data_IF_153903596451
#
_entry.id   IF_153903596451
#
_cell.length_a   1.000
_cell.length_b   1.000
_cell.length_c   1.000
_cell.angle_alpha   90.00
_cell.angle_beta   90.00
_cell.angle_gamma   90.00
#
_symmetry.space_group_name_H-M   'P 1'
#
loop_
_entity.id
_entity.type
_entity.pdbx_description
1 polymer ?
#
# COMPACT_ATOMS: atom_id res chain seq x y z
N UNK A 1 -42.31 -4.01 -35.77
CA UNK A 1 -41.07 -4.32 -36.13
C UNK A 1 -40.38 -3.39 -34.62
N UNK A 2 -41.01 -4.30 -33.59
CA UNK A 2 -39.68 -4.98 -32.77
C UNK A 2 -39.80 -4.03 -31.66
N UNK A 3 -40.45 -4.05 -30.40
CA UNK A 3 -40.36 -4.81 -29.00
C UNK A 3 -38.54 -4.89 -28.84
N UNK A 4 -37.96 -3.63 -28.53
CA UNK A 4 -37.30 -3.58 -27.24
C UNK A 4 -37.81 -4.17 -26.06
N UNK A 5 -38.32 -5.68 -25.76
CA UNK A 5 -38.61 -5.99 -24.94
C UNK A 5 -37.21 -6.29 -23.87
N UNK A 6 -37.88 -6.17 -22.62
CA UNK A 6 -37.17 -6.29 -20.94
C UNK A 6 -35.99 -5.97 -20.65
N UNK A 7 -35.87 -4.24 -20.20
CA UNK A 7 -35.07 -4.38 -19.21
C UNK A 7 -35.81 -5.06 -17.83
N UNK A 8 -34.44 -6.14 -17.71
CA UNK A 8 -34.49 -6.92 -16.42
C UNK A 8 -35.03 -5.85 -15.04
N UNK A 9 -35.78 -6.34 -14.67
CA UNK A 9 -36.34 -5.81 -13.00
C UNK A 9 -35.07 -5.31 -12.28
N UNK A 10 -35.06 -3.97 -11.89
CA UNK A 10 -34.24 -3.07 -11.22
C UNK A 10 -34.54 -3.98 -9.84
N UNK A 11 -32.98 -4.85 -10.09
CA UNK A 11 -32.84 -5.93 -8.88
C UNK A 11 -32.70 -5.19 -7.67
N UNK A 12 -33.82 -5.65 -7.09
CA UNK A 12 -33.59 -5.89 -5.56
C UNK A 12 -33.00 -4.90 -4.64
N UNK A 13 -33.49 -3.72 -4.85
CA UNK A 13 -32.87 -1.92 -4.25
C UNK A 13 -34.30 -2.30 -3.54
N UNK A 14 -34.05 -2.98 -2.38
CA UNK A 14 -35.08 -2.48 -1.30
C UNK A 14 -34.88 -0.96 -0.84
N UNK A 15 -35.96 -0.13 -0.97
CA UNK A 15 -36.34 1.19 -0.71
C UNK A 15 -35.85 0.88 0.24
N UNK A 16 -35.38 2.43 1.19
CA UNK A 16 -35.65 2.57 2.54
C UNK A 16 -34.24 2.59 3.49
N UNK A 17 -32.72 3.06 2.74
CA UNK A 17 -31.79 3.03 3.28
C UNK A 17 -31.41 4.30 2.53
N UNK A 18 -30.02 5.35 3.01
CA UNK A 18 -29.27 6.19 2.72
C UNK A 18 -28.76 5.49 1.21
N UNK A 19 -28.15 4.51 1.35
CA UNK A 19 -27.82 3.76 -0.40
C UNK A 19 -29.03 3.30 -1.09
N UNK A 20 -30.07 3.59 -0.94
CA UNK A 20 -30.70 3.29 -2.10
C UNK A 20 -30.60 4.89 -2.87
N UNK A 21 -30.09 5.54 -2.85
CA UNK A 21 -29.82 7.12 -3.92
C UNK A 21 -29.28 6.45 -4.76
N UNK A 22 -30.14 7.34 -6.09
CA UNK A 22 -29.81 6.99 -7.35
C UNK A 22 -28.60 7.99 -7.81
N UNK A 23 -27.81 7.72 -9.06
CA UNK A 23 -26.46 8.60 -9.74
C UNK A 23 -26.97 8.48 -11.55
N UNK A 24 -26.50 9.52 -11.46
CA UNK A 24 -26.39 9.55 -13.24
C UNK A 24 -25.56 9.12 -13.94
N UNK A 25 -25.40 8.87 -14.97
CA UNK A 25 -24.47 8.66 -15.96
C UNK A 25 -23.15 9.89 -15.72
N UNK A 26 -23.79 11.08 -15.89
CA UNK A 26 -22.76 11.87 -15.51
C UNK A 26 -22.12 11.58 -14.30
N UNK A 27 -22.71 11.72 -13.07
CA UNK A 27 -22.15 11.60 -11.19
C UNK A 27 -21.35 10.28 -11.49
N UNK A 28 -21.60 9.20 -12.42
CA UNK A 28 -20.59 7.23 -12.31
C UNK A 28 -19.09 8.37 -13.45
N UNK A 29 -19.72 9.10 -14.32
CA UNK A 29 -18.24 9.56 -15.38
C UNK A 29 -16.91 10.43 -14.65
N UNK A 30 -18.18 11.61 -13.60
CA UNK A 30 -17.11 12.09 -12.87
C UNK A 30 -16.55 11.59 -11.60
N UNK A 31 -16.86 10.54 -11.18
CA UNK A 31 -16.54 9.41 -9.93
C UNK A 31 -15.21 8.74 -10.79
N UNK A 32 -15.18 8.24 -12.02
CA UNK A 32 -14.32 7.58 -12.43
C UNK A 32 -13.33 8.76 -12.75
N UNK A 33 -13.32 10.19 -13.37
CA UNK A 33 -12.51 10.97 -13.57
C UNK A 33 -11.46 11.08 -12.35
N UNK A 34 -12.64 11.54 -11.11
CA UNK A 34 -11.35 11.68 -9.37
C UNK A 34 -10.77 10.84 -9.13
N UNK A 35 -11.17 9.55 -9.36
CA UNK A 35 -10.04 8.54 -9.23
C UNK A 35 -9.02 8.42 -10.34
N UNK A 36 -9.07 8.46 -11.65
CA UNK A 36 -7.96 8.97 -12.58
C UNK A 36 -7.18 10.02 -12.20
N UNK A 37 -8.23 11.11 -11.66
CA UNK A 37 -6.45 12.23 -11.19
C UNK A 37 -6.16 11.73 -10.06
N UNK A 38 -6.62 10.88 -9.05
CA UNK A 38 -5.89 10.54 -8.07
C UNK A 38 -5.23 9.96 -7.95
N UNK A 39 -5.10 8.68 -9.74
CA UNK A 39 -3.79 7.90 -9.62
C UNK A 39 -3.20 8.83 -10.87
N UNK A 40 -3.71 9.45 -11.27
CA UNK A 40 -2.55 10.62 -12.18
C UNK A 40 -1.45 11.44 -11.30
N UNK A 41 -1.75 11.62 -10.08
CA UNK A 41 -0.93 12.24 -9.51
C UNK A 41 1.22 11.40 -9.47
N UNK A 42 0.63 10.47 -9.43
CA UNK A 42 1.65 9.38 -9.44
C UNK A 42 2.58 9.82 -11.17
N UNK A 43 2.12 10.41 -12.11
CA UNK A 43 2.61 10.58 -12.95
C UNK A 43 3.15 12.25 -12.75
N UNK A 44 3.11 12.91 -11.87
CA UNK A 44 3.63 14.26 -11.59
C UNK A 44 4.85 14.21 -11.02
N UNK A 45 5.72 14.28 -12.00
CA UNK A 45 7.47 14.44 -11.80
C UNK A 45 8.01 14.14 -10.22
N UNK A 46 8.55 13.66 -10.01
CA UNK A 46 9.00 13.56 -8.48
C UNK A 46 9.48 15.35 -8.27
N UNK A 47 10.41 15.95 -9.04
CA UNK A 47 10.72 17.08 -8.99
C UNK A 47 10.26 18.25 -8.82
N UNK A 48 8.83 18.08 -9.18
CA UNK A 48 7.61 19.13 -9.24
C UNK A 48 7.29 19.14 -7.93
N UNK A 49 6.83 17.49 -7.32
CA UNK A 49 6.52 17.90 -5.92
C UNK A 49 7.30 18.56 -4.65
N UNK A 50 8.69 17.76 -4.46
CA UNK A 50 9.39 18.41 -4.41
C UNK A 50 10.01 19.65 -4.25
N UNK A 51 9.53 20.41 -4.90
CA UNK A 51 9.36 22.07 -4.85
C UNK A 51 8.40 22.33 -4.03
N UNK A 52 7.24 21.71 -3.67
CA UNK A 52 6.06 22.00 -2.94
C UNK A 52 6.93 22.70 -1.21
N UNK A 53 5.93 23.06 -0.75
CA UNK A 53 6.16 23.09 1.06
C UNK A 53 5.85 21.56 1.48
N UNK A 54 6.11 20.81 2.48
CA UNK A 54 5.71 20.10 3.02
C UNK A 54 4.41 19.73 3.35
N UNK A 55 3.97 20.59 3.72
CA UNK A 55 2.73 20.54 4.53
C UNK A 55 1.46 20.25 2.66
N UNK A 56 1.71 21.32 1.93
CA UNK A 56 0.20 21.32 0.73
C UNK A 56 1.17 20.08 -0.07
N UNK A 57 2.05 19.19 -0.26
CA UNK A 57 2.33 17.86 -0.31
C UNK A 57 1.38 16.96 0.49
N UNK A 58 1.58 16.99 1.69
CA UNK A 58 0.40 16.25 2.62
C UNK A 58 -0.95 16.24 2.32
N UNK A 59 -1.57 17.84 2.03
CA UNK A 59 -3.04 18.01 1.62
C UNK A 59 -3.05 17.73 0.40
N UNK A 60 -2.28 17.89 -0.78
CA UNK A 60 -2.45 17.37 -2.48
C UNK A 60 -2.54 15.94 -2.35
N UNK A 61 -1.93 14.98 -1.56
CA UNK A 61 -1.37 13.58 -1.60
C UNK A 61 -2.22 12.80 -0.69
N UNK A 62 -2.82 13.15 0.71
CA UNK A 62 -3.41 12.83 1.63
C UNK A 62 -4.80 13.10 1.79
N UNK A 63 -4.74 14.53 2.39
CA UNK A 63 -6.06 15.36 2.90
C UNK A 63 -7.34 15.39 1.68
N UNK A 64 -6.92 15.73 0.77
CA UNK A 64 -7.47 16.23 -0.43
C UNK A 64 -8.40 14.82 -1.19
N UNK A 65 -7.63 14.22 -1.69
CA UNK A 65 -8.41 12.91 -2.28
C UNK A 65 -9.07 12.61 -1.38
N UNK A 66 -9.08 12.33 -0.16
CA UNK A 66 -10.15 11.87 1.00
C UNK A 66 -11.24 12.50 0.63
N UNK A 67 -11.31 14.10 1.09
CA UNK A 67 -12.38 15.06 0.88
C UNK A 67 -13.12 14.47 -0.55
N UNK A 68 -12.12 14.41 -1.67
CA UNK A 68 -13.23 14.44 -3.04
C UNK A 68 -13.77 12.90 -2.89
N UNK A 69 -13.67 11.59 -2.35
CA UNK A 69 -14.35 10.41 -2.43
C UNK A 69 -14.98 10.39 -1.38
N UNK A 70 -15.22 11.13 -0.21
CA UNK A 70 -15.84 10.95 0.73
C UNK A 70 -17.53 12.27 0.54
N UNK A 71 -16.96 13.34 -0.18
CA UNK A 71 -17.64 14.41 -0.65
C UNK A 71 -18.99 13.67 -1.84
N UNK A 72 -17.85 13.94 -2.96
CA UNK A 72 -18.18 13.66 -4.25
C UNK A 72 -20.13 12.72 -4.08
N UNK A 73 -19.84 11.66 -3.40
CA UNK A 73 -20.74 11.03 -3.24
C UNK A 73 -22.29 11.45 -3.17
N UNK A 74 -22.09 12.15 -1.93
CA UNK A 74 -22.92 12.63 -1.13
C UNK A 74 -23.57 14.50 -2.29
N UNK A 75 -22.94 14.30 -2.59
CA UNK A 75 -23.58 15.73 -3.86
C UNK A 75 -23.70 15.39 -4.86
N UNK A 76 -23.09 14.49 -5.39
CA UNK A 76 -23.66 14.03 -6.83
C UNK A 76 -25.22 12.96 -7.14
N UNK A 77 -25.60 12.71 -5.76
CA UNK A 77 -26.59 11.92 -5.81
C UNK A 77 -28.24 12.55 -6.54
N UNK A 78 -28.90 12.15 -7.83
CA UNK A 78 -29.60 12.67 -8.27
C UNK A 78 -31.00 12.41 -7.45
N UNK A 79 -31.39 11.71 -6.94
CA UNK A 79 -32.31 11.26 -5.75
C UNK A 79 -31.54 11.05 -4.49
N UNK A 80 -32.18 11.50 -3.32
CA UNK A 80 -31.76 11.03 -1.89
C UNK A 80 -33.21 10.27 -1.10
N UNK A 81 -32.50 9.04 -0.62
CA UNK A 81 -33.67 8.35 0.06
C UNK A 81 -34.30 9.38 0.76
N UNK A 82 -35.62 9.91 1.14
CA UNK A 82 -36.31 9.95 1.77
C UNK A 82 -36.32 9.71 3.22
N UNK A 83 -35.43 8.98 3.90
CA UNK A 83 -35.18 8.06 4.65
C UNK A 83 -34.85 9.10 5.75
N UNK A 84 -35.50 9.52 6.82
CA UNK A 84 -34.40 9.39 8.00
C UNK A 84 -33.42 8.70 8.16
N UNK A 85 -32.05 9.67 8.53
CA UNK A 85 -30.90 8.76 8.78
C UNK A 85 -31.13 7.95 10.17
N UNK A 86 -31.76 6.73 10.25
CA UNK A 86 -31.61 5.43 11.54
C UNK A 86 -29.83 5.83 11.75
N UNK A 87 -29.56 6.24 13.00
CA UNK A 87 -28.51 5.76 13.41
C UNK A 87 -28.39 4.28 13.87
N UNK A 88 -27.32 3.71 13.91
CA UNK A 88 -27.10 2.58 14.11
C UNK A 88 -27.32 2.21 15.64
N UNK A 89 -28.10 1.15 16.07
CA UNK A 89 -27.48 1.17 17.91
C UNK A 89 -26.00 0.43 18.00
N UNK A 90 -25.63 1.37 19.22
CA UNK A 90 -24.14 0.76 19.40
C UNK A 90 -24.51 -1.16 19.63
N UNK A 91 -25.82 -2.08 19.65
CA UNK A 91 -25.17 -3.36 19.47
C UNK A 91 -24.57 -3.89 18.16
N UNK A 92 -25.46 -3.03 16.99
CA UNK A 92 -25.73 -3.30 15.73
C UNK A 92 -24.55 -3.06 15.41
N UNK A 93 -23.26 -1.51 15.41
CA UNK A 93 -21.89 -1.51 15.43
C UNK A 93 -21.35 -2.67 15.99
N UNK A 94 -21.24 -3.19 17.01
CA UNK A 94 -20.79 -4.16 17.69
C UNK A 94 -20.82 -5.52 16.80
N UNK A 95 -21.92 -5.51 16.39
CA UNK A 95 -22.06 -6.97 15.68
C UNK A 95 -21.21 -6.87 14.17
N UNK A 96 -21.71 -5.79 13.65
CA UNK A 96 -20.91 -5.88 12.32
C UNK A 96 -19.22 -4.97 12.31
N UNK A 97 -18.96 -5.04 13.50
CA UNK A 97 -17.44 -5.01 14.12
C UNK A 97 -17.29 -6.78 13.80
N UNK A 98 -17.32 -7.07 14.69
CA UNK A 98 -17.38 -8.58 14.89
C UNK A 98 -17.28 -9.20 13.75
N UNK A 99 -18.25 -9.19 12.66
CA UNK A 99 -19.03 -10.22 11.62
C UNK A 99 -17.84 -9.64 10.75
N UNK A 100 -17.29 -8.15 10.62
CA UNK A 100 -16.04 -7.46 9.55
C UNK A 100 -15.13 -7.78 9.57
N UNK A 101 -14.39 -7.63 11.06
CA UNK A 101 -13.18 -8.06 11.84
C UNK A 101 -13.30 -9.97 11.03
N UNK A 102 -14.13 -10.34 11.67
CA UNK A 102 -13.88 -12.58 11.48
C UNK A 102 -13.51 -12.60 10.12
N UNK A 103 -14.77 -11.78 9.12
CA UNK A 103 -14.22 -12.27 7.33
C UNK A 103 -12.98 -11.69 6.79
N UNK A 104 -12.70 -10.24 7.80
CA UNK A 104 -11.28 -9.97 7.39
C UNK A 104 -10.41 -11.31 7.75
N UNK A 105 -10.39 -11.27 8.96
CA UNK A 105 -9.26 -12.35 9.16
C UNK A 105 -9.31 -14.03 8.48
N UNK A 106 -10.11 -14.23 8.02
CA UNK A 106 -10.70 -15.54 7.36
C UNK A 106 -10.51 -15.11 6.03
N UNK A 107 -10.54 -13.93 5.93
CA UNK A 107 -10.64 -13.33 4.18
C UNK A 107 -8.93 -12.94 3.97
N UNK A 108 -8.36 -12.74 4.55
CA UNK A 108 -6.57 -12.15 4.58
C UNK A 108 -6.02 -13.80 4.41
N UNK A 109 -6.63 -15.08 5.70
CA UNK A 109 -5.83 -15.94 5.17
C UNK A 109 -6.15 -16.89 4.08
N UNK A 110 -7.28 -16.51 3.48
CA UNK A 110 -7.37 -17.65 2.71
C UNK A 110 -6.90 -16.73 0.95
N UNK A 111 -6.77 -15.61 0.92
CA UNK A 111 -6.08 -14.64 -0.34
C UNK A 111 -4.74 -14.77 0.69
N UNK A 112 -4.31 -14.83 1.30
CA UNK A 112 -2.61 -14.73 1.79
C UNK A 112 -2.17 -16.30 1.18
N UNK A 113 -3.01 -17.46 1.59
CA UNK A 113 -2.66 -18.69 1.25
C UNK A 113 -2.75 -19.13 -0.60
N UNK A 114 -3.67 -18.35 -1.13
CA UNK A 114 -4.11 -18.20 -2.60
C UNK A 114 -2.91 -17.51 -3.36
N UNK A 115 -2.11 -16.45 -3.18
CA UNK A 115 -1.40 -16.13 -3.38
C UNK A 115 -0.05 -16.74 -3.43
N UNK A 116 0.30 -17.21 -2.12
CA UNK A 116 1.43 -18.27 -1.63
C UNK A 116 1.51 -19.07 -2.45
N UNK A 117 0.46 -19.99 -3.25
CA UNK A 117 0.04 -20.89 -3.91
C UNK A 117 0.34 -20.10 -5.29
N UNK A 118 0.02 -19.04 -5.65
CA UNK A 118 0.23 -18.23 -7.57
C UNK A 118 1.70 -17.75 -7.07
N UNK A 119 2.46 -17.38 -6.27
CA UNK A 119 3.59 -17.34 -6.51
C UNK A 119 4.97 -18.51 -6.69
N UNK A 120 4.12 -19.77 -6.12
CA UNK A 120 4.84 -21.13 -6.99
C UNK A 120 5.08 -21.28 -8.30
N UNK A 121 4.29 -20.29 -9.12
CA UNK A 121 4.12 -20.78 -10.60
C UNK A 121 4.61 -18.78 -10.97
N UNK A 122 4.59 -18.11 -10.40
CA UNK A 122 5.08 -16.97 -10.99
C UNK A 122 6.01 -16.34 -9.88
N UNK A 123 7.42 -17.22 -9.56
CA UNK A 123 8.73 -16.68 -8.18
C UNK A 123 8.88 -15.08 -8.74
N UNK A 124 8.95 -14.52 -9.46
CA UNK A 124 8.84 -12.84 -9.82
C UNK A 124 7.57 -11.59 -9.45
N UNK A 125 6.68 -12.78 -9.17
CA UNK A 125 5.66 -11.95 -8.70
C UNK A 125 5.20 -11.25 -7.34
N UNK A 126 5.20 -9.54 -7.85
CA UNK A 126 5.92 -9.23 -6.66
C UNK A 126 4.28 -8.33 -5.81
N UNK A 127 3.41 -9.52 -5.16
CA UNK A 127 2.41 -8.70 -4.30
C UNK A 127 2.59 -7.62 -3.06
N UNK A 128 3.90 -7.22 -2.46
CA UNK A 128 4.44 -6.57 -1.47
C UNK A 128 3.78 -5.10 -1.94
N UNK A 129 4.07 -4.80 -2.87
CA UNK A 129 4.67 -3.06 -3.48
C UNK A 129 5.49 -2.87 -3.20
N UNK A 130 6.33 -1.95 -3.41
CA UNK A 130 7.50 -1.30 -3.71
C UNK A 130 7.49 -0.35 -2.36
N UNK A 131 6.23 0.46 -2.11
CA UNK A 131 6.33 1.60 -1.29
C UNK A 131 6.02 0.33 0.47
N UNK A 132 5.77 -0.42 0.80
CA UNK A 132 5.47 -1.04 1.91
C UNK A 132 6.68 -1.26 1.96
N UNK A 133 7.71 -1.72 0.91
CA UNK A 133 9.57 -1.78 1.76
C UNK A 133 9.66 -0.34 1.87
N UNK A 134 10.08 0.49 1.26
CA UNK A 134 10.22 2.08 1.70
C UNK A 134 10.05 2.41 3.16
N UNK A 135 8.40 2.51 2.84
CA UNK A 135 7.98 2.85 4.30
C UNK A 135 8.85 2.28 5.10
N UNK A 136 8.89 0.66 5.28
CA UNK A 136 9.53 -0.11 6.04
C UNK A 136 10.70 0.23 6.42
N UNK A 137 11.58 1.02 6.00
CA UNK A 137 13.00 1.51 6.13
C UNK A 137 12.57 3.10 6.62
N UNK A 138 11.75 3.55 6.57
CA UNK A 138 11.48 5.21 6.99
C UNK A 138 11.87 5.32 8.88
N UNK A 139 12.42 6.21 9.05
CA UNK A 139 12.41 6.19 10.59
C UNK A 139 10.62 6.67 11.38
N UNK A 140 10.28 5.76 12.37
CA UNK A 140 9.29 6.01 12.47
C UNK A 140 9.03 7.51 13.61
N UNK A 141 8.59 8.11 12.41
CA UNK A 141 8.60 10.01 12.88
C UNK A 141 7.13 10.45 13.26
N UNK A 142 6.19 11.36 13.73
CA UNK A 142 4.86 11.65 14.20
C UNK A 142 4.24 11.62 12.66
N UNK A 143 4.55 11.41 11.50
CA UNK A 143 3.93 12.14 10.48
C UNK A 143 3.64 10.85 9.70
N UNK A 144 4.38 9.83 9.96
CA UNK A 144 4.74 8.45 9.50
C UNK A 144 3.25 7.81 10.03
N UNK A 145 3.58 8.13 11.33
CA UNK A 145 2.12 7.43 12.88
C UNK A 145 0.91 8.30 12.41
N UNK A 146 1.21 9.39 11.57
CA UNK A 146 -0.32 10.04 11.39
C UNK A 146 -1.01 9.53 9.92
N UNK A 147 0.26 8.92 9.42
CA UNK A 147 -0.30 8.37 7.77
C UNK A 147 -0.88 7.13 8.17
N UNK A 148 -0.19 6.36 9.11
CA UNK A 148 -0.61 5.12 9.24
C UNK A 148 -1.73 4.85 10.15
N UNK A 149 -2.11 5.48 11.00
CA UNK A 149 -3.13 5.71 11.78
C UNK A 149 -4.93 6.29 11.16
N UNK A 150 -4.63 7.42 10.03
CA UNK A 150 -5.30 7.46 9.15
C UNK A 150 -5.58 6.66 7.79
N UNK A 151 -5.09 5.39 7.45
CA UNK A 151 -5.21 4.76 7.03
C UNK A 151 -6.07 3.34 7.20
N UNK A 152 -6.32 3.36 8.57
CA UNK A 152 -6.93 2.44 9.25
C UNK A 152 -8.01 3.03 9.65
N UNK A 153 -8.57 4.36 9.74
CA UNK A 153 -9.44 5.04 10.36
C UNK A 153 -10.42 5.71 9.26
N UNK A 154 -9.82 6.91 8.58
CA UNK A 154 -10.40 7.72 7.78
C UNK A 154 -10.81 7.13 6.77
N UNK A 155 -9.47 6.44 6.06
CA UNK A 155 -9.76 6.13 4.93
C UNK A 155 -10.49 4.82 4.37
N UNK A 156 -10.92 3.65 5.63
CA UNK A 156 -12.07 2.98 4.93
C UNK A 156 -12.92 3.59 5.15
N UNK A 157 -13.64 4.05 5.87
CA UNK A 157 -14.90 5.10 5.70
C UNK A 157 -14.84 5.97 4.26
N UNK A 158 -13.98 7.12 3.80
CA UNK A 158 -13.75 7.26 3.19
C UNK A 158 -14.26 6.75 1.50
N UNK A 159 -13.10 5.26 1.48
CA UNK A 159 -13.03 4.44 0.37
C UNK A 159 -14.60 3.29 0.61
N UNK A 160 -14.85 3.08 1.22
CA UNK A 160 -15.87 2.10 1.55
C UNK A 160 -17.38 3.16 0.72
N UNK A 161 -17.77 4.20 1.71
CA UNK A 161 -18.32 5.10 1.00
C UNK A 161 -18.64 5.48 -0.33
N UNK A 162 -17.38 5.70 -1.09
CA UNK A 162 -17.16 6.14 -2.50
C UNK A 162 -17.27 4.84 -3.47
N UNK A 163 -16.38 3.48 -3.02
CA UNK A 163 -16.71 2.61 -3.80
C UNK A 163 -18.25 1.31 -3.44
N UNK A 164 -18.46 1.42 -2.07
CA UNK A 164 -19.60 0.10 -2.05
C UNK A 164 -21.10 1.21 -2.14
N UNK A 165 -20.94 2.25 -1.72
CA UNK A 165 -21.58 3.02 -1.19
C UNK A 165 -22.22 3.53 -2.63
N UNK A 166 -21.31 4.46 -3.38
CA UNK A 166 -21.84 5.06 -4.63
C UNK A 166 -21.44 3.78 -6.00
N UNK A 167 -19.81 4.08 -5.77
CA UNK A 167 -19.85 3.28 -7.49
C UNK A 167 -20.69 1.84 -7.55
N UNK A 168 -20.39 0.70 -6.92
CA UNK A 168 -20.67 -0.46 -7.20
C UNK A 168 -22.74 0.12 -7.23
N UNK A 169 -23.10 0.54 -6.65
CA UNK A 169 -24.64 0.81 -6.74
C UNK A 169 -24.84 1.60 -7.84
N UNK A 170 -24.24 2.84 -8.44
CA UNK A 170 -23.93 3.63 -9.90
C UNK A 170 -23.76 2.13 -10.94
N UNK A 171 -23.30 1.51 -10.63
CA UNK A 171 -22.43 0.07 -11.64
C UNK A 171 -24.38 -1.02 -11.71
N UNK A 172 -24.59 -1.23 -10.43
CA UNK A 172 -25.51 -2.15 -10.69
C UNK A 172 -27.37 -1.35 -10.96
N UNK A 173 -27.11 0.02 -11.12
CA UNK A 173 -28.42 0.29 -11.82
C UNK A 173 -27.85 0.23 -13.08
N UNK A 174 -26.82 -0.11 -13.95
CA UNK A 174 -27.04 -0.30 -15.65
C UNK A 174 -26.39 -1.68 -15.72
N UNK A 175 -26.01 -3.04 -14.75
CA UNK A 175 -25.36 -4.07 -15.07
C UNK A 175 -25.66 -4.95 -14.06
N UNK A 176 -25.96 -6.04 -14.21
CA UNK A 176 -25.97 -7.46 -13.27
C UNK A 176 -24.97 -7.13 -12.29
N UNK A 177 -25.03 -7.23 -10.88
CA UNK A 177 -24.63 -7.75 -10.12
C UNK A 177 -23.27 -8.14 -9.97
N UNK A 178 -23.09 -9.75 -10.09
CA UNK A 178 -22.29 -9.87 -10.59
C UNK A 178 -20.99 -9.34 -11.29
N UNK A 179 -21.50 -8.85 -12.19
CA UNK A 179 -20.54 -7.99 -13.29
C UNK A 179 -20.43 -6.55 -12.50
N UNK A 180 -21.37 -5.57 -12.20
CA UNK A 180 -20.70 -4.64 -11.35
C UNK A 180 -19.86 -5.17 -9.60
N UNK A 181 -20.48 -6.19 -9.36
CA UNK A 181 -18.68 -6.25 -8.41
C UNK A 181 -17.37 -6.33 -8.63
N UNK A 182 -17.53 -7.57 -9.98
CA UNK A 182 -16.16 -7.62 -10.24
C UNK A 182 -15.30 -6.36 -11.38
N UNK A 183 -16.28 -5.27 -11.70
CA UNK A 183 -16.01 -4.28 -12.24
C UNK A 183 -14.93 -3.24 -11.20
N UNK A 184 -15.71 -2.86 -10.34
CA UNK A 184 -15.83 -2.10 -8.92
C UNK A 184 -14.95 -2.56 -8.56
N UNK A 185 -14.51 -3.69 -8.19
CA UNK A 185 -13.02 -4.22 -7.42
C UNK A 185 -11.95 -4.25 -8.57
N UNK A 186 -12.28 -4.44 -9.66
CA UNK A 186 -11.14 -3.86 -10.90
C UNK A 186 -10.77 -3.13 -10.66
N UNK A 187 -11.74 -1.45 -10.59
CA UNK A 187 -11.15 -0.49 -10.11
C UNK A 187 -10.92 -0.09 -8.67
N UNK A 188 -11.40 -0.52 -7.59
CA UNK A 188 -10.56 -0.22 -6.26
C UNK A 188 -8.65 -1.04 -6.18
N UNK A 189 -8.78 -2.12 -7.14
CA UNK A 189 -7.43 -2.62 -7.42
C UNK A 189 -6.35 -2.04 -8.05
N UNK A 190 -7.19 -1.36 -9.55
CA UNK A 190 -6.18 -0.21 -10.09
C UNK A 190 -6.11 1.01 -9.35
N UNK A 191 -6.96 1.92 -8.62
CA UNK A 191 -6.60 2.77 -7.77
C UNK A 191 -6.06 2.78 -7.10
N UNK A 192 -5.39 1.32 -6.27
CA UNK A 192 -4.25 1.04 -5.31
C UNK A 192 -2.85 0.88 -6.05
N UNK A 193 -2.65 2.36 -5.92
CA UNK A 193 -1.06 3.20 -6.56
C UNK A 193 -0.06 2.04 -6.82
N UNK A 194 0.19 1.36 -6.60
CA UNK A 194 1.53 0.51 -6.29
C UNK A 194 1.53 -0.89 -7.92
N UNK A 195 0.45 -0.68 -8.61
CA UNK A 195 0.17 -1.54 -9.73
C UNK A 195 0.65 -2.50 -10.18
N UNK A 196 0.76 -3.91 -11.12
CA UNK A 196 1.24 -4.85 -11.35
C UNK A 196 0.47 -5.71 -10.40
N UNK A 197 0.81 -6.80 -9.46
CA UNK A 197 0.52 -8.07 -8.60
C UNK A 197 0.24 -7.02 -7.62
N UNK A 198 0.51 -6.05 -7.08
CA UNK A 198 -0.35 -5.77 -5.99
C UNK A 198 -1.64 -5.07 -6.41
N UNK A 199 -1.87 -4.55 -7.76
CA UNK A 199 -2.91 -3.81 -7.83
C UNK A 199 -4.31 -5.38 -8.30
N UNK A 200 -3.80 -6.62 -8.51
CA UNK A 200 -4.95 -7.62 -8.38
C UNK A 200 -4.90 -8.26 -7.30
N UNK A 201 -3.68 -8.46 -6.06
CA UNK A 201 -4.59 -8.67 -4.60
C UNK A 201 -5.12 -7.44 -3.89
N UNK A 202 -4.87 -6.28 -4.75
CA UNK A 202 -6.14 -5.19 -3.76
C UNK A 202 -7.48 -5.29 -4.79
N UNK A 203 -7.57 -5.80 -5.83
CA UNK A 203 -9.13 -6.18 -6.40
C UNK A 203 -9.69 -7.52 -6.22
N UNK A 204 -8.90 -8.64 -5.69
CA UNK A 204 -9.01 -9.50 -4.45
C UNK A 204 -9.99 -9.46 -3.62
N UNK A 205 -9.36 -8.27 -2.44
CA UNK A 205 -9.83 -7.89 -1.20
C UNK A 205 -10.84 -7.05 -1.53
N UNK A 206 -11.10 -6.57 -2.96
CA UNK A 206 -12.06 -5.61 -3.67
C UNK A 206 -13.36 -6.39 -3.79
N UNK A 207 -13.22 -7.59 -4.36
CA UNK A 207 -14.26 -8.68 -4.28
C UNK A 207 -14.66 -8.83 -3.08
N UNK A 208 -13.92 -9.39 -2.58
CA UNK A 208 -14.75 -9.43 -0.75
C UNK A 208 -15.70 -8.74 0.12
N UNK A 209 -15.05 -7.33 -0.32
CA UNK A 209 -15.67 -6.45 0.33
C UNK A 209 -16.91 -5.85 -0.29
N UNK A 210 -17.05 -6.26 -1.65
CA UNK A 210 -18.29 -5.73 -2.51
C UNK A 210 -19.58 -7.25 -1.90
N UNK A 211 -18.61 -8.30 -1.83
CA UNK A 211 -19.83 -9.15 -1.69
C UNK A 211 -20.42 -9.48 -0.30
N UNK A 212 -19.33 -9.08 0.60
CA UNK A 212 -19.86 -8.60 2.15
C UNK A 212 -20.75 -7.83 2.10
N UNK A 213 -20.28 -6.54 1.18
CA UNK A 213 -21.78 -5.26 1.32
C UNK A 213 -23.22 -5.75 0.72
N UNK A 214 -22.59 -6.64 -0.34
CA UNK A 214 -24.04 -7.56 -0.98
C UNK A 214 -24.83 -8.21 -0.17
N UNK A 215 -24.07 -8.98 0.92
CA UNK A 215 -24.61 -9.61 1.07
C UNK A 215 -25.17 -9.01 2.76
N UNK A 216 -24.57 -8.31 3.49
CA UNK A 216 -24.76 -7.72 4.30
C UNK A 216 -25.75 -6.60 4.32
N UNK A 217 -25.72 -5.71 3.45
CA UNK A 217 -26.62 -4.73 2.84
C UNK A 217 -26.53 -3.48 4.16
N UNK A 218 -24.86 -2.93 4.41
CA UNK A 218 -24.90 -2.35 5.00
C UNK A 218 -23.06 -1.54 4.85
N UNK A 219 -22.85 -1.03 5.00
CA UNK A 219 -21.42 -0.11 4.74
C UNK A 219 -20.35 -0.37 5.99
N UNK A 220 -21.05 -1.05 7.69
CA UNK A 220 -20.31 -1.14 8.33
C UNK A 220 -19.64 -2.06 8.67
N UNK A 221 -19.95 -3.11 7.30
CA UNK A 221 -18.98 -4.65 7.61
C UNK A 221 -18.02 -4.38 7.03
N UNK A 222 -18.14 -3.74 5.65
CA UNK A 222 -16.97 -3.55 4.75
C UNK A 222 -16.24 -2.64 5.58
N UNK A 223 -15.99 -1.90 5.70
CA UNK A 223 -15.59 -0.16 6.54
C UNK A 223 -14.81 -1.10 7.81
N UNK A 224 -15.03 -1.88 8.65
CA UNK A 224 -14.62 -2.64 9.51
C UNK A 224 -13.73 -3.36 8.85
N UNK A 225 -13.96 -4.13 7.59
CA UNK A 225 -13.25 -5.28 7.21
C UNK A 225 -11.76 -4.46 6.68
N UNK A 226 -12.22 -3.65 5.68
CA UNK A 226 -11.20 -2.36 5.40
C UNK A 226 -10.09 -1.97 6.39
N UNK A 227 -10.91 -1.35 7.99
CA UNK A 227 -10.07 -0.64 8.44
C UNK A 227 -9.05 -1.89 9.05
N UNK A 228 -9.61 -3.43 9.77
CA UNK A 228 -8.60 -4.16 10.03
C UNK A 228 -7.61 -5.16 9.13
N UNK A 229 -7.67 -4.72 8.14
CA UNK A 229 -6.89 -5.16 6.85
C UNK A 229 -6.07 -4.16 6.90
N UNK A 230 -5.89 -3.12 7.36
CA UNK A 230 -5.01 -1.47 6.84
C UNK A 230 -4.58 -1.45 8.40
N UNK A 231 -5.16 -1.99 9.35
CA UNK A 231 -4.73 -2.22 10.43
C UNK A 231 -3.76 -2.99 11.06
N UNK A 232 -4.03 -4.20 10.22
CA UNK A 232 -2.79 -5.53 10.61
C UNK A 232 -1.43 -4.75 9.51
N UNK A 233 -2.00 -4.51 8.37
CA UNK A 233 -0.61 -3.57 7.65
C UNK A 233 0.00 -3.10 8.37
N UNK A 234 -0.58 -2.08 9.08
CA UNK A 234 0.10 -0.72 9.44
C UNK A 234 0.94 -1.56 10.98
N UNK A 235 0.25 -2.31 11.69
CA UNK A 235 0.55 -2.62 12.95
C UNK A 235 2.44 -3.44 12.65
N UNK A 236 2.16 -4.59 10.95
CA UNK A 236 3.35 -4.86 10.87
C UNK A 236 4.30 -3.76 10.36
N UNK A 237 4.10 -3.31 9.50
CA UNK A 237 5.21 -1.78 9.34
C UNK A 237 5.91 -1.29 10.18
N UNK A 238 4.65 -1.01 11.10
CA UNK A 238 5.20 -0.07 12.04
C UNK A 238 6.11 -1.03 13.43
N UNK A 239 6.38 -2.37 12.91
CA UNK A 239 6.95 -3.50 13.58
C UNK A 239 8.25 -3.88 12.89
N UNK A 240 7.97 -3.84 11.98
CA UNK A 240 8.97 -3.88 10.67
C UNK A 240 10.48 -2.07 11.14
N UNK A 241 9.40 -1.01 11.01
CA UNK A 241 10.16 0.44 11.02
C UNK A 241 11.02 -0.09 12.01
N UNK A 242 10.42 -0.24 13.60
CA UNK A 242 11.33 0.11 14.58
C UNK A 242 12.40 -1.60 14.54
N UNK A 243 12.14 -2.20 13.98
CA UNK A 243 13.15 -3.69 13.78
C UNK A 243 14.17 -3.38 12.92
N UNK A 244 13.85 -2.62 11.98
CA UNK A 244 14.58 -2.34 10.85
C UNK A 244 15.57 -0.68 11.44
N UNK A 245 15.71 -0.03 12.48
CA UNK A 245 16.29 1.04 13.16
C UNK A 245 18.04 0.31 13.60
N UNK A 246 17.14 -1.08 14.21
CA UNK A 246 18.26 -1.77 14.78
C UNK A 246 19.43 -2.58 13.46
N UNK A 247 19.02 -2.50 12.61
CA UNK A 247 19.83 -3.43 11.52
C UNK A 247 21.21 -2.93 11.42
N UNK A 248 22.16 -3.59 10.93
CA UNK A 248 23.57 -3.32 10.85
C UNK A 248 23.52 -2.76 9.72
N UNK A 249 24.37 -1.82 9.68
CA UNK A 249 24.46 -1.42 7.83
C UNK A 249 25.94 -0.98 8.10
N UNK A 250 27.11 -0.55 7.10
CA UNK A 250 28.43 -0.14 6.53
C UNK A 250 28.21 1.52 5.84
N UNK A 251 26.85 1.70 5.43
CA UNK A 251 26.93 2.73 4.45
C UNK A 251 27.64 2.64 3.26
N UNK A 252 27.24 1.65 2.59
CA UNK A 252 27.58 1.69 1.27
C UNK A 252 26.33 1.93 0.23
N UNK A 253 26.09 1.76 -1.11
CA UNK A 253 25.34 1.73 -1.99
C UNK A 253 25.72 0.73 -3.36
N UNK A 254 25.46 -0.15 -3.80
CA UNK A 254 25.25 -0.30 -5.13
C UNK A 254 25.80 0.40 -6.17
N UNK A 255 26.87 0.31 -7.56
CA UNK A 255 26.43 0.54 -8.43
C UNK A 255 25.78 0.56 -9.28
N UNK A 256 24.69 1.20 -9.44
CA UNK A 256 23.30 0.80 -10.39
C UNK A 256 23.80 0.16 -11.60
N UNK A 257 23.36 -0.89 -12.29
CA UNK A 257 23.10 -1.68 -13.71
C UNK A 257 24.79 -2.42 -13.94
N UNK A 258 25.75 -2.41 -12.60
CA UNK A 258 26.82 -3.12 -12.44
C UNK A 258 27.08 -4.62 -12.95
N UNK A 259 27.34 -5.58 -13.69
CA UNK A 259 27.48 -6.18 -14.11
C UNK A 259 28.32 -7.25 -12.87
N UNK A 260 29.19 -6.53 -11.82
CA UNK A 260 29.49 -7.12 -10.65
C UNK A 260 29.25 -6.21 -9.34
N UNK A 261 29.63 -6.83 -8.38
CA UNK A 261 29.07 -6.59 -6.99
C UNK A 261 30.34 -5.01 -6.41
N UNK A 262 29.80 -4.02 -7.40
CA UNK A 262 30.93 -2.94 -7.12
C UNK A 262 30.14 -2.14 -6.66
N UNK A 263 30.63 -1.16 -5.26
CA UNK A 263 30.48 0.25 -4.85
C UNK A 263 30.29 1.32 -5.37
N UNK A 264 29.42 2.11 -5.72
CA UNK A 264 28.50 2.97 -6.31
C UNK A 264 29.07 4.47 -5.70
N UNK A 265 28.57 3.94 -4.41
CA UNK A 265 28.66 5.23 -3.19
C UNK A 265 29.05 4.62 -2.03
N UNK A 266 29.80 5.11 -1.42
CA UNK A 266 30.08 5.04 -0.02
C UNK A 266 29.39 7.09 1.16
N UNK A 267 29.17 6.21 1.94
CA UNK A 267 28.20 7.61 2.39
C UNK A 267 28.97 8.12 3.54
N UNK A 268 29.38 9.33 3.43
CA UNK A 268 30.78 9.98 4.46
C UNK A 268 30.16 9.83 5.81
N UNK A 269 30.94 9.79 6.72
CA UNK A 269 31.19 9.82 7.98
C UNK A 269 30.76 8.40 8.63
N UNK A 270 30.31 7.15 7.13
CA UNK A 270 30.02 5.55 7.62
C UNK A 270 31.05 4.97 8.04
N UNK A 271 30.77 3.96 8.21
CA UNK A 271 31.48 2.80 9.28
C UNK A 271 32.31 2.11 7.52
N UNK A 272 31.69 1.95 6.88
CA UNK A 272 32.76 2.15 5.06
C UNK A 272 33.64 2.86 4.82
N UNK A 273 32.90 4.04 4.95
CA UNK A 273 34.16 5.02 4.64
C UNK A 273 35.96 4.90 5.70
N UNK A 274 35.43 5.11 7.06
CA UNK A 274 36.40 4.79 7.63
C UNK A 274 37.01 3.75 7.87
N UNK A 275 36.56 2.14 7.45
CA UNK A 275 36.95 1.28 6.82
C UNK A 275 38.20 1.56 5.37
N UNK A 276 37.91 2.68 5.03
CA UNK A 276 38.62 2.98 3.86
C UNK A 276 38.17 2.06 2.53
N UNK A 277 36.50 1.77 2.21
CA UNK A 277 36.05 1.71 1.02
C UNK A 277 36.08 2.76 0.65
N UNK A 278 36.08 2.42 -1.08
CA UNK A 278 35.72 3.52 -1.90
C UNK A 278 34.55 3.33 -2.56
N UNK A 279 34.00 3.84 -3.52
CA UNK A 279 33.70 3.92 -5.09
C UNK A 279 34.31 3.19 -6.45
N UNK A 280 33.80 2.51 -6.75
CA UNK A 280 34.65 1.79 -7.61
C UNK A 280 35.32 0.42 -6.53
N UNK A 281 34.98 0.11 -5.67
CA UNK A 281 35.24 -1.14 -5.00
C UNK A 281 34.67 -2.77 -5.85
N UNK A 282 35.33 -3.59 -5.81
CA UNK A 282 34.35 -4.70 -6.43
C UNK A 282 34.70 -5.36 -4.97
N UNK A 283 33.80 -6.31 -4.25
CA UNK A 283 33.37 -6.87 -2.80
C UNK A 283 33.31 -8.31 -3.96
N UNK A 284 34.13 -8.96 -3.39
CA UNK A 284 34.12 -10.86 -3.48
C UNK A 284 33.52 -11.67 -2.32
N UNK A 285 33.87 -10.73 -1.53
CA UNK A 285 33.58 -12.03 0.06
C UNK A 285 33.17 -11.11 1.07
N UNK A 286 32.58 -11.36 2.21
CA UNK A 286 31.88 -10.73 3.30
C UNK A 286 32.63 -12.28 4.55
N UNK A 287 33.68 -12.30 5.63
CA UNK A 287 34.16 -12.99 6.02
C UNK A 287 34.93 -13.69 5.13
N UNK A 288 34.50 -15.17 5.36
CA UNK A 288 34.78 -16.79 4.77
C UNK A 288 34.17 -16.67 3.43
N UNK A 289 33.38 -16.40 3.39
CA UNK A 289 31.76 -16.71 2.47
C UNK A 289 31.94 -15.86 1.36
N UNK A 290 32.32 -16.24 0.12
CA UNK A 290 31.90 -15.60 -1.00
C UNK A 290 30.53 -15.08 -1.21
N UNK A 291 29.88 -13.55 -2.20
CA UNK A 291 28.96 -12.98 -2.09
C UNK A 291 28.64 -13.24 -4.00
N UNK A 292 27.50 -13.53 -4.21
CA UNK A 292 27.09 -13.58 -5.62
C UNK A 292 26.35 -12.40 -5.83
N UNK A 293 25.63 -11.32 -4.97
CA UNK A 293 25.32 -9.84 -5.06
C UNK A 293 25.14 -9.50 -4.12
N UNK A 294 24.56 -7.89 -3.60
CA UNK A 294 24.87 -7.04 -3.06
C UNK A 294 23.50 -7.43 -1.84
N UNK A 295 22.73 -8.76 -2.01
CA UNK A 295 21.49 -9.10 -1.41
C UNK A 295 22.73 -9.77 -0.49
N UNK A 296 23.45 -10.98 -0.64
CA UNK A 296 24.17 -11.70 0.28
C UNK A 296 25.08 -10.72 1.29
N UNK A 297 25.71 -9.62 0.62
CA UNK A 297 26.51 -8.92 1.46
C UNK A 297 25.36 -8.17 2.05
N UNK A 298 24.46 -7.56 1.96
CA UNK A 298 23.50 -7.09 2.88
C UNK A 298 22.78 -8.13 3.66
N UNK A 299 22.50 -9.31 3.81
CA UNK A 299 22.02 -10.64 4.80
C UNK A 299 23.33 -11.11 5.24
N UNK A 300 24.41 -10.64 4.94
CA UNK A 300 25.20 -11.12 5.84
C UNK A 300 25.61 -10.21 7.00
N UNK A 301 25.67 -9.06 6.78
CA UNK A 301 25.60 -7.80 7.47
C UNK A 301 24.33 -7.91 8.25
N UNK A 302 23.43 -7.95 7.83
CA UNK A 302 22.16 -8.01 8.70
C UNK A 302 22.23 -9.02 10.13
N UNK A 303 22.70 -10.19 9.46
CA UNK A 303 22.42 -11.11 10.28
C UNK A 303 23.30 -10.94 11.64
N UNK A 304 24.08 -10.37 11.64
CA UNK A 304 24.75 -9.88 12.89
C UNK A 304 24.22 -8.71 13.64
N UNK A 305 24.51 -8.43 15.30
CA UNK A 305 24.70 -7.28 15.64
C UNK A 305 25.28 -6.06 15.38
N UNK A 306 25.08 -5.13 15.30
CA UNK A 306 25.95 -4.21 15.10
C UNK A 306 26.78 -3.73 16.09
N UNK A 307 28.45 -3.52 15.61
CA UNK A 307 29.76 -3.24 16.42
C UNK A 307 30.32 -4.81 16.57
N UNK A 308 30.04 -5.91 15.59
CA UNK A 308 30.95 -6.79 15.09
C UNK A 308 31.64 -7.15 14.21
N UNK A 309 32.91 -6.85 14.52
CA UNK A 309 33.79 -6.29 13.38
C UNK A 309 33.49 -7.92 12.06
N UNK A 310 33.36 -7.13 10.84
CA UNK A 310 33.79 -8.20 9.92
C UNK A 310 34.70 -7.60 8.82
N UNK A 311 34.68 -8.62 7.86
CA UNK A 311 36.10 -8.95 6.85
C UNK A 311 35.23 -8.66 5.58
N UNK A 312 35.82 -7.96 5.16
CA UNK A 312 35.74 -7.53 3.03
C UNK A 312 36.65 -7.87 2.51
N UNK A 313 36.59 -9.02 1.92
CA UNK A 313 37.60 -8.89 0.24
C UNK A 313 37.28 -8.42 -0.83
N UNK A 314 37.78 -7.48 -1.04
CA UNK A 314 37.60 -6.46 -2.25
C UNK A 314 38.64 -6.55 -3.25
N UNK A 315 38.58 -6.05 -4.13
CA UNK A 315 39.09 -5.86 -5.55
C UNK A 315 39.25 -4.50 -5.67
N UNK A 316 40.35 -3.99 -6.16
CA UNK A 316 40.74 -2.22 -6.25
C UNK A 316 41.50 -2.62 -7.17
N UNK A 317 41.08 -1.76 -8.43
CA UNK A 317 41.49 -2.77 -9.75
C UNK A 317 41.94 -4.04 -9.84
N UNK A 318 43.66 -4.00 -9.91
CA UNK A 318 44.19 -5.46 -10.13
C UNK A 318 44.09 -5.75 -8.49
N UNK A 319 43.93 -5.15 -7.67
CA UNK A 319 44.69 -5.77 -6.21
C UNK A 319 43.59 -6.34 -5.27
N UNK A 320 43.94 -7.08 -4.65
CA UNK A 320 42.99 -7.70 -3.78
C UNK A 320 43.46 -7.18 -2.49
N UNK A 321 42.20 -6.92 -1.69
CA UNK A 321 42.04 -6.27 -0.47
C UNK A 321 41.94 -6.71 0.89
N UNK A 322 42.22 -6.73 2.10
CA UNK A 322 41.15 -7.16 2.89
C UNK A 322 40.53 -6.15 3.56
N UNK A 323 39.88 -5.71 4.39
CA UNK A 323 39.45 -4.49 4.77
C UNK A 323 38.57 -4.96 5.67
N UNK A 324 38.74 -4.41 7.15
CA UNK A 324 37.90 -4.67 8.17
C UNK A 324 36.79 -3.27 8.67
N UNK A 325 35.48 -3.88 8.73
CA UNK A 325 34.61 -2.61 9.12
C UNK A 325 33.80 -3.35 10.44
N UNK A 326 33.12 -2.10 10.81
CA UNK A 326 32.39 -2.09 12.13
C UNK A 326 31.48 -1.61 12.01
N UNK A 327 30.48 -2.42 11.60
CA UNK A 327 28.77 -1.88 10.73
C UNK A 327 28.28 -1.46 12.22
N UNK A 328 27.30 -0.28 11.90
CA UNK A 328 26.64 0.44 12.93
C UNK A 328 24.76 -0.18 12.96
N UNK A 329 24.66 0.41 13.73
CA UNK A 329 22.93 0.52 13.56
C UNK A 329 22.39 1.35 12.22
N UNK A 330 21.25 0.77 11.79
CA UNK A 330 20.38 2.16 10.57
C UNK A 330 20.48 3.49 11.14
N UNK A 331 19.49 3.02 12.91
CA UNK A 331 19.66 4.94 13.59
C UNK A 331 20.92 5.43 13.53
N UNK A 332 22.29 5.00 14.05
CA UNK A 332 23.13 5.51 14.14
C UNK A 332 23.68 6.11 12.79
N UNK A 333 23.30 5.24 11.75
CA UNK A 333 24.33 5.62 10.45
C UNK A 333 23.63 6.98 10.09
N UNK A 334 22.08 7.06 10.42
CA UNK A 334 20.85 8.00 10.18
C UNK A 334 21.60 9.36 10.46
N UNK A 335 21.76 9.39 12.12
CA UNK A 335 22.07 10.07 13.03
C UNK A 335 23.42 10.79 12.83
N UNK A 336 24.55 10.49 11.97
CA UNK A 336 25.62 10.74 11.64
C UNK A 336 25.68 12.49 10.94
N UNK A 337 26.75 13.20 10.91
CA UNK A 337 27.16 14.35 10.78
C UNK A 337 27.13 14.57 9.25
N UNK A 338 26.11 14.80 8.04
CA UNK A 338 26.49 14.80 6.61
C UNK A 338 26.65 16.55 6.36
N UNK A 339 28.05 16.23 6.12
CA UNK A 339 29.12 17.31 5.51
C UNK A 339 28.49 18.03 4.50
#
# INVERSE_FOLDING_TARGET
MEDLEYLPDPVDVEPDTFWSSTWSGWALLGGVVILAGMTGIRFIPPEWIETLPPWLGIVLGGVLPQLLIFGFPLLARTKAAESQVEWPTVPEVMLEAAIGIGCSVGGLFLLGGFLAVLQQFIPDAEFGGSYSEAMSQAPPSGAVLGILLASFTLAPVCEELFFRGFLLNALRQRMSTPVAILLSSAIFGAVHTFGGWHAFAASLLGLMFAGVYVWRKTLLTPMFMHATNNFMVSLVLLAQMFMNQGTSVIGISPEPDAADYRIGEVYPGSPAEEAGLQPGDVITHIDEQPINDFSDLTKAIKSHKPGVRRTLTVRRDEETLIISVIPVSAKELRELPQE
#
